data_IF_218332722874
#
_entry.id   IF_218332722874
#
_cell.length_a   1.000
_cell.length_b   1.000
_cell.length_c   1.000
_cell.angle_alpha   90.00
_cell.angle_beta   90.00
_cell.angle_gamma   90.00
#
_symmetry.space_group_name_H-M   'P 1'
#
loop_
_entity.id
_entity.type
_entity.pdbx_description
1 polymer ?
#
# COMPACT_ATOMS: atom_id res chain seq x y z
N UNK A 1 5.56 -0.50 16.24
CA UNK A 1 4.71 -0.79 14.96
C UNK A 1 3.62 -2.39 15.29
N UNK A 2 2.47 -1.60 14.38
CA UNK A 2 1.71 -2.68 14.21
C UNK A 2 0.74 -2.64 12.96
N UNK A 3 0.42 -3.97 12.61
CA UNK A 3 -0.40 -4.00 11.30
C UNK A 3 -1.63 -3.71 11.38
N UNK A 4 -2.52 -3.03 9.87
CA UNK A 4 -3.75 -2.87 10.11
C UNK A 4 -4.22 -3.28 8.86
N UNK A 5 -5.47 -3.52 8.52
CA UNK A 5 -6.11 -3.88 7.40
C UNK A 5 -6.59 -2.70 7.00
N UNK A 6 -6.43 -2.02 5.85
CA UNK A 6 -7.09 -0.82 5.18
C UNK A 6 -7.76 -0.94 4.14
N UNK A 7 -9.50 -1.05 4.21
CA UNK A 7 -10.42 -1.19 2.94
C UNK A 7 -10.67 -0.21 1.93
N UNK A 8 -9.99 1.33 2.55
CA UNK A 8 -10.27 2.68 1.82
C UNK A 8 -8.95 2.65 0.70
N UNK A 9 -7.97 2.37 0.78
CA UNK A 9 -6.53 2.31 -0.35
C UNK A 9 -7.50 1.89 -1.29
N UNK A 10 -6.38 2.56 -2.57
CA UNK A 10 -5.92 1.74 -4.31
C UNK A 10 -6.04 0.70 -3.92
N UNK A 11 -6.17 -0.32 -5.34
CA UNK A 11 -5.94 -1.06 -5.71
C UNK A 11 -4.23 -1.35 -5.89
N UNK A 12 -4.20 -2.83 -5.65
CA UNK A 12 -2.71 -3.35 -5.73
C UNK A 12 -2.36 -2.88 -7.32
N UNK A 13 -1.66 -2.34 -7.75
CA UNK A 13 -1.10 -2.19 -9.48
C UNK A 13 -0.23 -3.37 -10.15
N UNK A 14 0.29 -4.29 -9.47
CA UNK A 14 1.04 -5.52 -9.75
C UNK A 14 -0.01 -6.80 -10.17
N UNK A 15 -1.04 -7.09 -9.22
CA UNK A 15 -1.96 -8.10 -9.33
C UNK A 15 -3.31 -7.71 -9.37
N UNK A 16 -3.88 -6.62 -9.44
CA UNK A 16 -5.27 -6.19 -9.23
C UNK A 16 -6.24 -6.57 -7.96
N UNK A 17 -5.13 -6.68 -6.55
CA UNK A 17 -6.50 -6.85 -5.45
C UNK A 17 -6.94 -5.64 -4.86
N UNK A 18 -7.84 -5.61 -4.52
CA UNK A 18 -8.71 -4.66 -4.36
C UNK A 18 -9.33 -4.14 -2.79
N UNK A 19 -9.47 -5.63 -1.48
CA UNK A 19 -10.35 -5.74 -1.04
C UNK A 19 -9.30 -5.39 0.49
N UNK A 20 -8.31 -5.12 0.49
CA UNK A 20 -7.66 -4.50 1.35
C UNK A 20 -5.97 -4.27 1.36
N UNK A 21 -5.34 -3.58 1.74
CA UNK A 21 -3.86 -3.15 2.39
C UNK A 21 -3.29 -3.68 3.58
N UNK A 22 -2.44 -4.59 3.83
CA UNK A 22 -1.54 -4.02 5.22
C UNK A 22 -0.94 -3.24 5.24
N UNK A 23 -0.83 -2.89 6.05
CA UNK A 23 -0.47 -1.38 6.53
C UNK A 23 0.73 -0.97 7.68
N UNK A 24 1.39 -1.49 7.83
CA UNK A 24 2.08 -1.16 9.13
C UNK A 24 3.27 0.19 9.42
N UNK A 25 2.19 0.95 10.78
CA UNK A 25 2.41 1.85 11.10
C UNK A 25 2.71 2.10 12.44
N UNK A 26 3.26 3.64 13.09
CA UNK A 26 3.64 3.34 14.62
C UNK A 26 2.39 4.42 14.90
N UNK A 27 2.05 5.24 14.51
CA UNK A 27 0.94 5.89 14.85
C UNK A 27 -0.65 6.02 14.55
N UNK A 28 -0.40 5.57 13.24
CA UNK A 28 -1.56 5.14 12.42
C UNK A 28 -2.77 4.34 13.36
N UNK A 29 -3.98 4.32 12.60
CA UNK A 29 -5.22 3.55 12.99
C UNK A 29 -6.13 3.31 11.25
N UNK A 30 -7.57 2.81 12.13
CA UNK A 30 -8.28 2.34 10.65
C UNK A 30 -8.34 3.79 9.91
N UNK A 31 -9.15 4.78 10.13
CA UNK A 31 -9.13 5.85 9.66
C UNK A 31 -8.10 6.97 9.59
N UNK A 32 -6.86 7.09 9.79
CA UNK A 32 -5.90 7.62 9.71
C UNK A 32 -4.43 6.96 9.47
N UNK A 33 -3.94 7.24 8.66
CA UNK A 33 -2.82 7.07 8.26
C UNK A 33 -1.51 8.31 8.10
N UNK A 34 -0.25 8.09 7.69
CA UNK A 34 0.35 9.42 8.06
C UNK A 34 2.06 8.43 7.00
N UNK A 35 2.50 9.90 6.44
CA UNK A 35 3.87 9.56 5.54
C UNK A 35 4.79 8.78 5.84
N UNK A 36 4.82 7.99 5.14
CA UNK A 36 5.99 6.96 5.61
C UNK A 36 5.44 5.21 6.08
N UNK A 37 4.29 5.59 6.56
CA UNK A 37 3.60 3.96 6.89
C UNK A 37 3.90 3.39 5.78
N UNK A 38 4.55 1.96 5.88
CA UNK A 38 5.04 0.85 4.73
C UNK A 38 3.02 0.20 4.20
N UNK A 39 3.35 0.01 3.31
CA UNK A 39 2.25 -1.04 2.74
C UNK A 39 2.66 -1.86 2.03
N UNK A 40 2.17 -3.00 2.39
CA UNK A 40 2.17 -4.31 1.32
C UNK A 40 0.60 -5.01 0.65
N UNK A 41 0.77 -5.35 -0.28
CA UNK A 41 -0.30 -6.47 -0.98
C UNK A 41 -0.29 -7.54 -0.44
N UNK A 42 -1.25 -8.11 0.49
CA UNK A 42 -0.98 -9.26 1.05
C UNK A 42 -1.57 -10.54 -0.11
N UNK A 43 -1.60 -10.41 -1.46
CA UNK A 43 -2.04 -11.40 -2.01
C UNK A 43 -0.60 -11.74 -3.14
N UNK A 44 0.21 -10.42 -3.70
CA UNK A 44 1.54 -10.37 -4.53
C UNK A 44 2.60 -10.07 -3.86
N UNK A 45 2.53 -9.31 -2.34
CA UNK A 45 3.59 -8.81 -1.51
C UNK A 45 4.20 -7.58 -2.17
N UNK A 46 3.73 -6.89 -3.44
CA UNK A 46 4.23 -5.81 -3.42
C UNK A 46 3.90 -4.30 -2.46
N UNK A 47 5.00 -3.63 -2.60
CA UNK A 47 5.30 -2.65 -1.43
C UNK A 47 5.09 -1.18 -1.87
N UNK A 48 4.72 -0.10 -1.14
CA UNK A 48 4.87 1.26 -1.22
C UNK A 48 4.52 1.68 -0.07
N UNK A 49 4.35 3.06 0.05
CA UNK A 49 4.24 3.99 1.23
C UNK A 49 3.07 4.30 1.39
N UNK A 50 2.50 4.99 2.36
CA UNK A 50 1.82 6.23 2.74
C UNK A 50 2.21 7.49 2.09
N UNK A 51 1.49 8.00 1.48
CA UNK A 51 1.87 9.58 1.32
C UNK A 51 0.57 10.40 1.39
N UNK A 52 0.42 11.74 1.92
CA UNK A 52 -0.74 12.08 1.98
C UNK A 52 -0.49 13.80 1.52
N UNK A 53 -1.69 14.07 0.79
CA UNK A 53 -1.95 14.92 0.14
C UNK A 53 -3.37 16.61 0.90
N UNK A 54 -3.45 17.39 0.95
CA UNK A 54 -4.21 17.94 1.40
C UNK A 54 -5.53 17.29 2.58
N UNK A 55 -4.78 16.44 3.27
CA UNK A 55 -5.76 16.03 4.07
C UNK A 55 -6.08 14.43 3.84
N UNK A 56 -5.62 14.09 2.23
CA UNK A 56 -6.19 12.52 2.25
C UNK A 56 -4.91 11.48 1.93
N UNK A 57 -4.89 10.90 2.27
CA UNK A 57 -3.84 9.58 2.49
C UNK A 57 -3.90 8.74 1.19
N UNK A 58 -2.93 8.48 0.40
CA UNK A 58 -3.18 7.45 -0.41
C UNK A 58 -1.74 6.45 -0.93
N UNK A 59 -1.92 5.31 -1.11
CA UNK A 59 -0.56 4.97 -1.53
C UNK A 59 0.31 5.03 -2.79
N UNK A 60 1.60 5.58 -2.01
CA UNK A 60 2.35 5.33 -3.67
C UNK A 60 3.35 3.73 -3.39
N UNK A 61 2.65 3.48 -4.66
CA UNK A 61 3.51 1.87 -4.94
C UNK A 61 5.01 1.98 -5.34
N UNK A 62 5.38 0.96 -5.04
CA UNK A 62 6.79 0.78 -5.96
C UNK A 62 6.49 0.29 -6.92
N UNK A 63 7.68 0.70 -8.12
CA UNK A 63 7.34 0.58 -9.92
C UNK A 63 6.76 -0.91 -10.38
N UNK A 64 6.02 -1.33 -10.61
CA UNK A 64 6.04 -2.34 -11.65
C UNK A 64 6.71 -2.61 -12.33
N UNK A 65 8.15 -3.59 -12.35
CA UNK A 65 8.98 -4.11 -13.33
C UNK A 65 8.56 -4.91 -13.88
N UNK A 66 8.06 -5.10 -15.65
CA UNK A 66 7.41 -5.92 -16.30
C UNK A 66 8.48 -6.62 -16.21
N UNK A 67 8.49 -8.19 -15.70
CA UNK A 67 9.66 -9.01 -16.43
C UNK A 67 9.83 -9.45 -17.79
N UNK A 68 10.25 -8.20 -18.73
CA UNK A 68 10.78 -9.03 -20.15
C UNK A 68 11.53 -10.19 -20.13
N UNK A 69 10.61 -11.77 -20.07
CA UNK A 69 11.09 -12.70 -20.25
C UNK A 69 12.48 -13.07 -21.62
N UNK A 70 13.79 -12.24 -21.45
CA UNK A 70 14.31 -12.86 -22.28
C UNK A 70 14.49 -14.44 -22.55
N UNK A 71 13.63 -14.48 -23.71
CA UNK A 71 13.76 -16.42 -23.91
C UNK A 71 15.13 -16.70 -25.05
#
# INVERSE_FOLDING_TARGET
>A
MKELKITWLDYCPKCGFDEYADVSTEKGDETYLYVGDLVKCPKCNHQGSIETDWGDAYVEWEEVKSESKEG
#
